data_IF_080310393121
#
_entry.id   IF_080310393121
#
_cell.length_a   1.000
_cell.length_b   1.000
_cell.length_c   1.000
_cell.angle_alpha   90.00
_cell.angle_beta   90.00
_cell.angle_gamma   90.00
#
_symmetry.space_group_name_H-M   'P 1'
#
loop_
_entity.id
_entity.type
_entity.pdbx_description
1 polymer ?
#
# COMPACT_ATOMS: atom_id res chain seq x y z
N UNK A 1 17.21 -5.60 6.20
CA UNK A 1 15.94 -5.97 5.59
C UNK A 1 15.56 -5.34 3.86
N UNK A 2 14.80 -6.29 3.33
CA UNK A 2 14.32 -5.83 2.07
C UNK A 2 13.07 -4.98 2.10
N UNK A 3 13.51 -4.42 1.12
CA UNK A 3 12.28 -3.24 1.12
C UNK A 3 10.43 -3.88 0.61
N UNK A 4 10.14 -3.67 1.46
CA UNK A 4 8.49 -4.03 1.31
C UNK A 4 7.67 -4.16 0.21
N UNK A 5 6.81 -5.02 -0.34
CA UNK A 5 5.67 -4.86 -1.85
C UNK A 5 5.00 -4.03 -0.99
N UNK A 6 4.97 -2.94 -1.91
CA UNK A 6 3.61 -2.26 -2.14
C UNK A 6 2.06 -2.48 -1.74
N UNK A 7 1.49 -2.17 -1.44
CA UNK A 7 -0.06 -2.15 -1.68
C UNK A 7 -0.31 -1.44 -2.93
N UNK A 8 -1.26 -1.99 -3.96
CA UNK A 8 -1.64 -1.37 -4.88
C UNK A 8 -2.44 -0.49 -4.58
N UNK A 9 -3.38 0.50 -5.89
CA UNK A 9 -4.05 1.96 -5.37
C UNK A 9 -4.34 2.15 -6.79
N UNK A 10 -5.76 2.22 -7.06
CA UNK A 10 -6.35 2.57 -8.27
C UNK A 10 -6.59 4.00 -8.02
N UNK A 11 -5.98 5.04 -8.92
CA UNK A 11 -6.43 6.82 -8.83
C UNK A 11 -7.16 7.12 -9.89
N UNK A 12 -7.75 7.71 -10.07
CA UNK A 12 -8.05 7.99 -11.43
C UNK A 12 -8.16 7.40 -12.51
N UNK A 13 -8.53 5.86 -12.52
CA UNK A 13 -8.61 4.88 -13.47
C UNK A 13 -6.98 4.14 -13.79
N UNK A 14 -5.52 5.10 -13.02
CA UNK A 14 -4.57 4.11 -13.42
C UNK A 14 -4.32 3.64 -12.15
N UNK A 15 -3.59 2.47 -12.23
CA UNK A 15 -2.60 1.89 -11.18
C UNK A 15 -1.48 2.29 -10.61
N UNK A 16 -1.10 2.33 -9.45
CA UNK A 16 -0.42 3.08 -8.45
C UNK A 16 0.48 1.99 -7.62
N UNK A 17 1.38 2.22 -6.96
CA UNK A 17 1.92 2.51 -5.24
C UNK A 17 1.32 2.43 -4.70
N UNK A 18 1.08 1.95 -3.02
CA UNK A 18 1.05 3.08 -2.41
C UNK A 18 2.05 2.49 -0.97
N UNK A 19 2.74 3.40 -0.68
CA UNK A 19 3.45 3.28 0.59
C UNK A 19 3.14 3.23 1.35
N UNK A 20 1.53 2.96 2.07
CA UNK A 20 0.88 2.90 3.42
C UNK A 20 0.28 1.09 3.59
N UNK A 21 0.31 0.75 4.80
CA UNK A 21 -0.48 -0.94 4.98
C UNK A 21 -1.80 0.06 6.12
N UNK A 22 -2.91 0.83 4.90
CA UNK A 22 -4.53 0.68 5.95
C UNK A 22 -4.60 -0.94 6.45
N UNK A 23 -5.16 -0.27 7.50
CA UNK A 23 -5.62 -1.45 8.33
C UNK A 23 -6.68 -2.21 7.72
N UNK A 24 -6.34 -4.02 7.71
CA UNK A 24 -7.81 -4.62 7.26
C UNK A 24 -8.80 -5.06 8.07
N UNK A 25 -9.83 -5.01 8.10
CA UNK A 25 -11.06 -5.13 9.08
C UNK A 25 -10.57 -6.04 9.50
N UNK A 26 -10.78 -5.60 10.89
CA UNK A 26 -11.51 -7.75 12.48
C UNK A 26 -12.78 -7.74 11.76
N UNK A 27 -13.09 -8.05 10.79
CA UNK A 27 -14.85 -8.47 10.26
C UNK A 27 -14.86 -9.74 9.03
N UNK A 28 -15.61 -10.65 10.33
CA UNK A 28 -15.13 -12.31 9.94
C UNK A 28 -16.59 -12.21 8.48
N UNK A 29 -17.25 -11.31 8.43
CA UNK A 29 -18.66 -11.26 7.36
C UNK A 29 -17.79 -10.42 5.93
N UNK A 30 -16.70 -9.78 5.92
CA UNK A 30 -15.83 -9.52 4.88
C UNK A 30 -14.20 -9.27 4.61
N UNK A 31 -13.43 -10.35 5.73
CA UNK A 31 -12.27 -10.92 5.34
C UNK A 31 -12.37 -12.06 6.26
N UNK A 32 -11.71 -13.39 5.71
CA UNK A 32 -11.45 -14.29 6.64
C UNK A 32 -10.00 -14.25 6.10
N UNK A 33 -9.25 -14.59 6.99
CA UNK A 33 -8.03 -15.14 7.52
C UNK A 33 -7.86 -16.82 7.32
N UNK A 34 -6.73 -16.68 6.14
CA UNK A 34 -6.36 -18.61 5.78
C UNK A 34 -5.24 -19.15 7.01
N UNK A 35 -4.80 -20.41 6.31
CA UNK A 35 -3.74 -20.72 6.73
C UNK A 35 -2.84 -20.40 6.12
N UNK A 36 -1.32 -20.84 5.97
CA UNK A 36 -0.44 -20.89 5.27
C UNK A 36 -0.37 -21.24 3.91
N UNK A 37 -0.81 -22.91 4.14
CA UNK A 37 -1.14 -23.44 3.06
C UNK A 37 -2.65 -23.12 2.42
N UNK A 38 -3.21 -22.72 2.85
CA UNK A 38 -4.58 -22.24 1.89
C UNK A 38 -4.48 -20.87 0.90
N UNK A 39 -3.68 -19.84 1.82
CA UNK A 39 -2.93 -18.88 1.43
C UNK A 39 -2.17 -19.54 -0.06
N UNK A 40 -1.43 -20.41 0.40
CA UNK A 40 -0.40 -20.48 -0.40
C UNK A 40 -1.07 -21.29 -2.01
N UNK A 41 -1.79 -22.09 -1.73
CA UNK A 41 -2.91 -22.56 -2.92
C UNK A 41 -3.43 -21.41 -3.82
N UNK A 42 -4.26 -20.17 -2.50
CA UNK A 42 -5.06 -19.59 -3.56
C UNK A 42 -4.01 -18.30 -4.21
N UNK A 43 -3.00 -18.39 -3.74
CA UNK A 43 -1.73 -17.38 -4.52
C UNK A 43 -1.50 -17.79 -5.73
N UNK A 44 -1.39 -19.16 -5.69
CA UNK A 44 -0.67 -19.91 -7.15
C UNK A 44 -1.55 -18.76 -8.16
N UNK A 45 -0.88 -18.43 -9.17
CA UNK A 45 -1.40 -17.81 -10.86
C UNK A 45 -1.84 -16.20 -10.25
N UNK A 46 -1.89 -16.03 -9.31
CA UNK A 46 -1.96 -14.21 -9.00
C UNK A 46 -0.84 -13.43 -9.34
N UNK A 47 -0.91 -12.13 -9.21
CA UNK A 47 -0.51 -11.12 -9.62
C UNK A 47 0.92 -11.24 -8.48
N UNK A 48 0.85 -11.40 -7.15
CA UNK A 48 1.47 -11.30 -6.43
C UNK A 48 2.00 -12.65 -6.09
N UNK A 49 1.91 -13.82 -5.88
CA UNK A 49 1.40 -15.32 -5.62
C UNK A 49 2.34 -15.48 -5.03
N UNK A 50 4.02 -15.29 -6.21
CA UNK A 50 5.05 -15.85 -5.91
C UNK A 50 6.17 -15.09 -4.97
N UNK A 51 5.60 -14.15 -4.62
CA UNK A 51 6.30 -13.44 -3.74
C UNK A 51 5.66 -13.10 -2.20
N UNK A 52 4.53 -13.30 -1.72
CA UNK A 52 3.68 -13.11 -0.42
C UNK A 52 4.15 -14.17 0.39
N UNK A 53 5.49 -14.93 0.50
CA UNK A 53 5.84 -15.65 1.22
C UNK A 53 7.09 -15.90 1.55
N UNK A 54 7.71 -14.40 0.78
CA UNK A 54 9.30 -14.39 0.71
C UNK A 54 9.44 -13.31 1.61
N UNK A 55 11.18 -12.83 1.76
CA UNK A 55 11.35 -11.60 2.50
C UNK A 55 10.66 -10.62 2.15
N UNK A 56 10.03 -10.30 0.66
CA UNK A 56 9.72 -8.89 0.22
C UNK A 56 8.67 -8.49 0.30
N UNK A 57 7.84 -9.73 0.84
CA UNK A 57 6.30 -9.79 1.72
C UNK A 57 6.57 -9.89 2.97
N UNK A 58 7.03 -9.34 4.27
CA UNK A 58 6.83 -9.80 5.69
C UNK A 58 5.41 -9.94 6.15
N UNK A 59 4.58 -9.12 5.65
CA UNK A 59 3.58 -8.86 5.74
C UNK A 59 2.43 -10.34 5.20
N UNK A 60 2.77 -10.78 4.67
CA UNK A 60 2.21 -12.03 3.67
C UNK A 60 0.81 -11.89 3.14
N UNK A 61 0.32 -10.88 2.69
CA UNK A 61 -0.69 -10.00 1.92
C UNK A 61 -0.28 -9.09 1.36
N UNK A 62 -0.92 -8.85 0.02
CA UNK A 62 -0.98 -7.68 -0.89
C UNK A 62 -2.69 -7.11 -0.74
N UNK A 63 -2.70 -5.70 -0.64
CA UNK A 63 -4.20 -5.22 -0.91
C UNK A 63 -4.25 -4.57 -2.35
N UNK A 64 -4.62 -4.69 -3.02
CA UNK A 64 -5.36 -3.49 -3.69
C UNK A 64 -6.59 -2.68 -3.36
N UNK A 65 -6.41 -1.39 -3.64
CA UNK A 65 -7.13 -0.08 -2.62
C UNK A 65 -8.14 0.70 -4.58
N UNK A 66 -8.98 1.33 -4.23
CA UNK A 66 -8.99 2.25 -4.90
C UNK A 66 -9.45 3.38 -4.37
N UNK A 67 -9.26 4.64 -4.98
CA UNK A 67 -10.23 6.17 -4.78
C UNK A 67 -10.52 6.38 -5.70
N UNK A 68 -12.28 6.13 -5.71
CA UNK A 68 -13.55 6.51 -6.55
C UNK A 68 -14.53 7.62 -5.68
N UNK A 69 -14.69 8.47 -6.51
CA UNK A 69 -15.85 9.84 -5.98
C UNK A 69 -15.60 10.30 -4.64
N UNK A 70 -14.16 10.14 -4.47
CA UNK A 70 -14.15 10.48 -2.87
C UNK A 70 -14.31 9.74 -1.71
N UNK A 71 -14.26 8.65 -2.48
CA UNK A 71 -14.26 7.48 -1.13
C UNK A 71 -12.98 6.28 -1.56
N UNK A 72 -12.62 5.63 -0.51
CA UNK A 72 -11.35 4.99 -0.33
C UNK A 72 -12.37 3.27 -0.22
N UNK A 73 -12.07 2.41 -1.01
CA UNK A 73 -12.23 1.06 -1.12
C UNK A 73 -11.34 0.15 -1.06
N UNK A 74 -11.27 -1.15 -0.34
CA UNK A 74 -10.59 -2.58 -0.41
C UNK A 74 -11.50 -3.17 -1.91
N UNK A 75 -10.79 -3.54 -2.57
CA UNK A 75 -11.32 -4.52 -3.88
C UNK A 75 -10.82 -5.56 -3.94
N UNK A 76 -9.53 -6.09 -3.32
CA UNK A 76 -9.17 -7.05 -3.43
C UNK A 76 -7.79 -6.98 -1.98
N UNK A 77 -7.67 -8.54 -1.17
CA UNK A 77 -6.33 -9.23 -0.83
C UNK A 77 -6.40 -10.42 -1.52
N UNK A 78 -4.91 -10.19 -1.77
CA UNK A 78 -4.16 -11.93 -1.79
C UNK A 78 -2.96 -12.15 -0.89
N UNK A 79 -2.93 -13.53 -0.77
CA UNK A 79 -2.34 -13.93 0.42
C UNK A 79 -2.88 -14.20 1.59
N UNK A 80 -2.69 -14.31 2.81
CA UNK A 80 -2.74 -14.29 3.96
C UNK A 80 -4.13 -14.13 4.26
N UNK A 81 -4.54 -12.68 4.22
CA UNK A 81 -5.87 -12.25 4.24
C UNK A 81 -6.75 -12.82 2.58
N UNK A 82 -8.22 -13.03 2.57
CA UNK A 82 -9.46 -13.12 1.48
C UNK A 82 -9.83 -11.96 2.09
N UNK A 83 -10.67 -11.82 0.42
CA UNK A 83 -11.60 -10.76 1.05
C UNK A 83 -12.87 -11.64 0.45
N UNK A 84 -14.24 -11.75 0.69
CA UNK A 84 -15.48 -12.19 0.78
C UNK A 84 -16.36 -11.88 -0.24
N UNK A 85 -16.11 -10.46 -0.18
CA UNK A 85 -17.51 -9.83 -1.12
C UNK A 85 -16.54 -9.46 -2.33
N UNK A 86 -17.30 -9.79 -3.84
CA UNK A 86 -17.17 -9.15 -4.70
C UNK A 86 -17.16 -8.36 -5.41
N UNK A 87 -17.79 -7.39 -4.93
CA UNK A 87 -17.70 -6.17 -4.65
C UNK A 87 -16.62 -5.01 -3.48
N UNK A 88 -16.48 -3.90 -4.16
CA UNK A 88 -15.64 -2.85 -4.05
C UNK A 88 -16.05 -2.64 -2.57
N UNK A 89 -15.36 -2.73 -1.15
CA UNK A 89 -16.01 -2.46 0.31
C UNK A 89 -15.35 -0.99 0.33
N UNK A 90 -16.28 -0.62 0.95
CA UNK A 90 -16.01 0.98 1.42
C UNK A 90 -15.46 1.17 2.45
N UNK A 91 -14.14 1.54 2.41
CA UNK A 91 -13.17 1.16 3.85
C UNK A 91 -13.34 2.27 5.09
N UNK A 92 -14.61 2.36 5.45
CA UNK A 92 -15.13 3.55 6.53
C UNK A 92 -14.26 3.00 7.87
N UNK A 93 -13.65 1.92 7.89
CA UNK A 93 -12.72 2.19 9.14
C UNK A 93 -11.29 2.32 9.18
N UNK A 94 -10.73 2.87 8.04
CA UNK A 94 -9.53 3.68 7.76
C UNK A 94 -9.42 4.79 8.04
N UNK A 95 -8.94 5.81 8.97
CA UNK A 95 -8.29 6.84 9.05
C UNK A 95 -6.93 7.53 8.72
N UNK A 96 -6.18 8.26 8.45
CA UNK A 96 -4.92 7.78 8.17
C UNK A 96 -4.60 9.06 6.96
N UNK A 97 -3.02 9.08 6.52
CA UNK A 97 -2.57 9.57 5.51
C UNK A 97 -1.78 8.24 4.10
N UNK A 98 -2.30 8.07 3.51
CA UNK A 98 -1.98 7.46 2.63
C UNK A 98 -0.64 7.85 1.54
N UNK A 99 0.33 7.48 0.94
CA UNK A 99 1.64 7.82 0.71
C UNK A 99 1.53 7.32 -0.63
N UNK A 100 1.57 8.30 -2.01
CA UNK A 100 1.98 7.80 -3.61
C UNK A 100 2.79 8.44 -3.81
N UNK A 101 4.34 7.11 -4.20
CA UNK A 101 5.41 8.28 -4.78
C UNK A 101 4.99 8.43 -6.11
N UNK A 102 5.76 9.28 -6.86
CA UNK A 102 5.43 9.85 -8.17
C UNK A 102 6.86 10.27 -8.42
N UNK A 103 6.89 10.17 -10.03
CA UNK A 103 8.04 10.20 -10.57
C UNK A 103 9.46 9.09 -10.83
N UNK A 104 10.44 9.54 -10.39
CA UNK A 104 11.68 8.52 -10.62
C UNK A 104 12.05 8.47 -9.29
N UNK A 105 12.61 7.03 -8.86
CA UNK A 105 13.08 6.71 -7.69
C UNK A 105 14.59 7.03 -7.51
N UNK A 106 14.94 8.07 -6.94
CA UNK A 106 16.54 8.85 -6.87
C UNK A 106 17.05 7.95 -5.99
N UNK A 107 16.88 8.09 -4.79
CA UNK A 107 17.62 6.92 -4.02
C UNK A 107 16.50 5.85 -3.39
N UNK A 108 17.01 4.59 -3.81
CA UNK A 108 16.73 3.29 -3.31
C UNK A 108 17.28 3.21 -1.72
N UNK A 109 15.96 2.72 -0.61
CA UNK A 109 16.15 2.46 0.56
C UNK A 109 15.95 1.05 0.96
N UNK A 110 16.36 -0.05 1.31
CA UNK A 110 16.19 -1.26 1.36
C UNK A 110 14.79 -1.13 2.96
N UNK A 111 14.75 -0.49 3.41
CA UNK A 111 14.28 -0.40 4.86
C UNK A 111 12.35 -0.05 4.51
N UNK A 112 11.58 -1.18 4.62
CA UNK A 112 10.38 -0.75 4.62
C UNK A 112 9.68 0.22 3.10
N UNK A 113 9.35 1.15 3.21
CA UNK A 113 8.80 2.24 1.91
C UNK A 113 9.78 3.21 2.28
N UNK A 114 11.05 3.21 2.88
CA UNK A 114 11.16 4.45 2.74
C UNK A 114 12.45 5.13 1.38
N UNK A 115 12.64 4.63 0.61
CA UNK A 115 12.90 4.55 -0.69
C UNK A 115 12.56 6.39 -1.02
N UNK A 116 13.30 7.04 -1.49
CA UNK A 116 12.71 8.89 -2.00
C UNK A 116 12.46 8.41 -3.67
N UNK A 117 11.64 9.09 -3.79
CA UNK A 117 11.05 9.79 -5.33
C UNK A 117 11.00 11.11 -5.20
N UNK A 118 10.82 11.68 -6.45
CA UNK A 118 10.78 13.08 -6.87
C UNK A 118 9.52 13.98 -6.22
N UNK A 119 8.77 13.08 -6.52
CA UNK A 119 7.49 13.61 -5.29
C UNK A 119 6.67 12.70 -4.88
N UNK A 120 5.70 13.35 -3.94
CA UNK A 120 4.72 12.19 -2.95
C UNK A 120 3.56 12.72 -3.39
N UNK A 121 2.41 12.07 -3.43
CA UNK A 121 0.91 12.72 -3.16
C UNK A 121 0.71 11.81 -1.94
N UNK A 122 0.27 12.76 -1.07
CA UNK A 122 -0.12 12.42 0.16
C UNK A 122 -1.62 12.69 0.59
N UNK A 123 -2.55 11.57 0.62
CA UNK A 123 -3.99 12.00 0.75
C UNK A 123 -4.30 11.39 1.80
N UNK A 124 -5.20 12.36 2.38
CA UNK A 124 -5.52 12.06 4.37
C UNK A 124 -6.97 11.58 4.01
N UNK A 125 -7.32 10.64 4.97
CA UNK A 125 -8.56 9.53 4.35
C UNK A 125 -9.06 9.57 6.04
N UNK A 126 -10.11 10.14 5.55
CA UNK A 126 -11.32 9.97 7.49
C UNK A 126 -12.28 8.96 7.22
N UNK A 127 -12.47 8.25 8.07
CA UNK A 127 -13.29 6.83 7.46
C UNK A 127 -14.11 6.91 6.54
N UNK A 128 -13.05 6.48 5.95
CA UNK A 128 -12.60 6.38 4.48
C UNK A 128 -13.25 7.04 3.11
N UNK A 129 -13.34 8.16 3.86
CA UNK A 129 -13.08 9.91 3.26
C UNK A 129 -12.44 10.19 2.39
N UNK A 130 -12.03 10.60 1.45
CA UNK A 130 -10.45 11.69 1.03
C UNK A 130 -11.40 12.99 1.06
N UNK A 131 -10.23 13.54 2.09
CA UNK A 131 -10.62 14.90 2.77
C UNK A 131 -9.49 16.07 2.80
N UNK A 132 -8.00 15.67 1.85
CA UNK A 132 -7.42 16.12 1.84
C UNK A 132 -6.34 15.46 0.46
N UNK A 133 -5.66 16.19 -0.01
CA UNK A 133 -4.75 15.65 -1.20
C UNK A 133 -3.71 16.83 -1.26
N UNK A 134 -2.70 16.56 -1.23
CA UNK A 134 -1.29 17.39 -0.87
C UNK A 134 0.22 16.53 -2.11
N UNK A 135 0.71 17.03 -3.05
CA UNK A 135 1.94 16.94 -3.52
C UNK A 135 2.85 17.30 -2.73
N UNK A 136 4.05 16.50 -2.39
CA UNK A 136 5.17 17.04 -1.50
C UNK A 136 5.88 16.45 -2.50
N UNK A 137 6.52 17.84 -2.67
CA UNK A 137 8.31 17.85 -3.91
C UNK A 137 9.72 17.67 -2.97
N UNK A 138 10.21 16.60 -2.91
CA UNK A 138 11.14 15.74 -2.29
C UNK A 138 12.45 16.83 -2.47
N UNK A 139 12.57 17.51 -3.20
CA UNK A 139 14.02 18.41 -3.20
C UNK A 139 14.59 18.40 -2.33
N UNK A 140 14.24 18.95 -1.19
CA UNK A 140 14.95 19.36 0.05
C UNK A 140 15.43 18.16 0.59
N UNK A 141 14.13 17.08 0.94
CA UNK A 141 15.18 15.44 1.55
C UNK A 141 15.98 14.83 0.48
N UNK A 142 16.02 14.70 -1.10
CA UNK A 142 16.66 14.54 -1.38
C UNK A 142 18.76 15.32 -1.50
N UNK A 143 18.65 16.40 -1.09
CA UNK A 143 19.46 17.08 -0.84
C UNK A 143 20.29 17.30 0.16
N UNK A 144 18.93 16.57 1.53
CA UNK A 144 20.05 16.39 2.63
C UNK A 144 20.00 14.88 2.83
N UNK A 145 19.49 13.96 1.77
CA UNK A 145 20.05 12.61 2.01
C UNK A 145 21.53 12.46 1.59
N UNK A 146 21.70 13.66 0.10
CA UNK A 146 22.91 13.59 -1.06
C UNK A 146 23.77 13.96 0.09
N UNK A 147 24.14 15.07 1.13
CA UNK A 147 24.82 15.07 1.98
C UNK A 147 25.34 14.42 3.19
N UNK A 148 24.29 14.47 3.73
CA UNK A 148 24.59 13.39 5.00
C UNK A 148 24.90 11.79 5.22
N UNK A 149 24.42 11.45 4.36
CA UNK A 149 23.89 9.93 3.60
C UNK A 149 22.86 8.93 4.61
N UNK A 150 21.91 9.69 5.64
CA UNK A 150 21.10 9.63 6.64
C UNK A 150 20.06 10.43 6.87
N UNK A 151 19.17 10.50 7.45
CA UNK A 151 17.62 10.81 8.03
C UNK A 151 18.02 10.68 9.37
N UNK A 152 17.98 11.89 10.21
CA UNK A 152 17.75 11.62 11.45
C UNK A 152 16.47 11.98 11.45
N UNK A 153 15.27 10.97 12.02
CA UNK A 153 13.81 10.81 12.11
C UNK A 153 13.08 11.67 13.65
#
# INVERSE_FOLDING_TARGET
MTAQIPEQLILNAKRECMHACPPIPNDPALVAELSEEEAYEAAKGQEFGMYLFTSACWRKYVGTWEIKDGKFYLIKLEGKYKLLKDEPVHATWVTGTIVVPQGEMVHYIHMGFSSIYEKELHIKIEAGMVVEQKVIDNVDKIKEYSESGEFWF
#
